data_IF_263853740813
#
_entry.id   IF_263853740813
#
_cell.length_a   1.000
_cell.length_b   1.000
_cell.length_c   1.000
_cell.angle_alpha   90.00
_cell.angle_beta   90.00
_cell.angle_gamma   90.00
#
_symmetry.space_group_name_H-M   'P 1'
#
loop_
_entity.id
_entity.type
_entity.pdbx_description
1 polymer ?
#
# COMPACT_ATOMS: atom_id res chain seq x y z
N UNK A 1 21.12 19.45 -1.31
CA UNK A 1 21.26 18.30 -1.50
C UNK A 1 22.97 17.83 -1.73
N UNK A 2 23.64 17.46 -1.01
CA UNK A 2 25.58 17.28 -0.51
C UNK A 2 25.70 16.52 -2.29
N UNK A 3 26.64 16.92 -3.11
CA UNK A 3 27.32 15.54 -4.22
C UNK A 3 27.37 14.89 -3.68
N UNK A 4 27.09 13.23 -4.26
CA UNK A 4 27.39 12.42 -3.69
C UNK A 4 26.70 11.54 -2.41
N UNK A 5 25.71 12.53 -1.59
CA UNK A 5 25.12 11.99 -0.51
C UNK A 5 24.06 11.50 -1.18
N UNK A 6 23.04 11.23 -0.08
CA UNK A 6 22.19 10.26 -0.23
C UNK A 6 20.64 10.48 -0.79
N UNK A 7 20.99 11.85 -0.86
CA UNK A 7 19.78 12.64 -1.67
C UNK A 7 20.55 13.03 -3.43
N UNK A 8 21.43 12.45 -3.41
CA UNK A 8 22.37 13.34 -4.88
C UNK A 8 21.54 13.37 -5.76
N UNK A 9 21.06 14.17 -6.71
CA UNK A 9 19.86 14.47 -7.74
C UNK A 9 20.92 14.40 -9.16
N UNK A 10 20.75 13.69 -10.59
CA UNK A 10 21.24 14.08 -11.68
C UNK A 10 19.60 14.32 -12.50
N UNK A 11 20.19 14.99 -13.74
CA UNK A 11 19.43 14.79 -14.81
C UNK A 11 19.82 13.68 -15.69
N UNK A 12 18.41 13.42 -15.99
CA UNK A 12 17.98 12.46 -17.39
C UNK A 12 16.94 12.17 -18.01
N UNK A 13 16.87 11.90 -19.56
CA UNK A 13 15.40 11.94 -20.02
C UNK A 13 14.42 10.75 -19.76
N UNK A 14 13.50 11.21 -19.22
CA UNK A 14 12.39 10.25 -19.13
C UNK A 14 11.08 10.25 -20.32
N UNK A 15 10.73 9.96 -20.83
CA UNK A 15 9.63 9.83 -21.96
C UNK A 15 10.00 10.84 -22.93
N UNK A 16 11.26 11.67 -23.36
CA UNK A 16 11.27 12.60 -23.85
C UNK A 16 11.07 13.77 -23.18
N UNK A 17 11.26 14.04 -22.00
CA UNK A 17 11.59 15.04 -21.35
C UNK A 17 12.63 15.38 -20.23
N UNK A 18 13.78 15.95 -20.00
CA UNK A 18 14.43 16.51 -19.18
C UNK A 18 13.93 16.26 -18.01
N UNK A 19 13.86 15.60 -16.75
CA UNK A 19 13.85 15.03 -15.09
C UNK A 19 14.99 15.01 -14.22
N UNK A 20 14.60 15.79 -13.36
CA UNK A 20 15.69 15.17 -12.14
C UNK A 20 15.20 14.71 -11.14
N UNK A 21 16.24 13.91 -10.96
CA UNK A 21 15.49 12.32 -10.01
C UNK A 21 17.05 12.64 -8.98
N UNK A 22 16.95 11.24 -8.31
CA UNK A 22 17.43 10.65 -7.09
C UNK A 22 18.66 9.95 -7.60
N UNK A 23 19.86 10.23 -7.83
CA UNK A 23 21.17 9.45 -8.57
C UNK A 23 20.80 7.94 -7.59
N UNK A 24 20.79 7.62 -6.56
CA UNK A 24 20.98 6.72 -5.61
C UNK A 24 19.47 6.09 -5.46
N UNK A 25 18.74 6.18 -5.84
CA UNK A 25 17.41 5.64 -5.50
C UNK A 25 17.12 4.57 -5.67
N UNK A 26 16.84 3.45 -5.54
CA UNK A 26 16.02 1.83 -6.19
C UNK A 26 15.69 2.09 -7.39
N UNK A 27 15.88 0.95 -8.57
CA UNK A 27 15.61 1.08 -9.87
C UNK A 27 13.97 1.06 -9.80
N UNK A 28 12.98 0.47 -8.88
CA UNK A 28 11.99 0.00 -9.02
C UNK A 28 11.16 -0.58 -7.32
N UNK A 29 10.17 -0.66 -7.33
CA UNK A 29 9.28 -1.12 -6.30
C UNK A 29 9.74 -2.76 -5.20
N UNK A 30 10.77 -3.47 -6.36
CA UNK A 30 10.88 -4.79 -5.93
C UNK A 30 12.31 -4.59 -5.35
N UNK A 31 12.74 -3.74 -5.59
CA UNK A 31 14.27 -3.11 -4.83
C UNK A 31 13.75 -2.27 -3.53
N UNK A 32 12.47 -1.94 -3.61
CA UNK A 32 12.21 -1.51 -1.92
C UNK A 32 12.02 -3.00 -1.18
N UNK A 33 10.87 -4.04 -1.56
CA UNK A 33 10.24 -4.90 -1.26
C UNK A 33 11.21 -6.28 -1.03
N UNK A 34 12.33 -6.66 -1.68
CA UNK A 34 13.09 -7.69 -1.41
C UNK A 34 14.12 -7.35 -0.01
N UNK A 35 14.62 -6.30 0.34
CA UNK A 35 15.55 -5.57 1.11
C UNK A 35 14.98 -6.30 2.60
N UNK A 36 13.42 -5.86 3.05
CA UNK A 36 12.82 -6.59 3.69
C UNK A 36 12.98 -7.51 4.54
N UNK A 37 13.31 -8.51 4.04
CA UNK A 37 13.92 -10.05 4.29
C UNK A 37 14.58 -9.97 5.56
N UNK A 38 14.81 -8.87 5.53
CA UNK A 38 16.00 -8.45 6.99
C UNK A 38 15.55 -8.31 8.26
N UNK A 39 14.30 -8.12 7.56
CA UNK A 39 12.88 -7.46 9.51
C UNK A 39 12.03 -9.31 9.29
N UNK A 40 12.89 -10.47 8.60
CA UNK A 40 12.06 -12.04 8.48
C UNK A 40 11.06 -11.72 9.95
N UNK A 41 11.60 -11.90 10.88
CA UNK A 41 11.24 -12.14 12.43
C UNK A 41 10.06 -11.20 12.69
N UNK A 42 10.12 -9.63 12.36
CA UNK A 42 9.51 -8.58 12.76
C UNK A 42 7.79 -8.80 12.24
N UNK A 43 6.59 -8.46 12.81
CA UNK A 43 5.89 -8.12 12.63
C UNK A 43 5.70 -7.27 11.51
N UNK A 44 4.81 -7.36 11.07
CA UNK A 44 4.57 -6.30 9.95
C UNK A 44 2.76 -5.58 9.63
N UNK A 45 2.06 -6.93 9.44
CA UNK A 45 0.81 -6.46 9.65
C UNK A 45 -0.14 -6.84 10.48
N UNK A 46 -0.75 -6.14 11.09
CA UNK A 46 -1.84 -6.41 11.67
C UNK A 46 -3.33 -6.48 11.71
N UNK A 47 -4.30 -7.12 11.68
CA UNK A 47 -5.63 -6.87 11.70
C UNK A 47 -6.26 -7.51 12.83
N UNK A 48 -7.42 -6.74 13.77
CA UNK A 48 -8.12 -7.70 14.59
C UNK A 48 -6.94 -8.60 15.23
N UNK A 49 -6.86 -9.80 15.31
CA UNK A 49 -6.29 -10.81 15.97
C UNK A 49 -5.20 -11.69 15.04
N UNK A 50 -4.97 -11.38 13.66
CA UNK A 50 -4.28 -11.80 12.70
C UNK A 50 -3.11 -10.90 12.83
N UNK A 51 -1.96 -11.80 12.43
CA UNK A 51 -0.84 -10.78 12.47
C UNK A 51 0.26 -11.58 11.27
N UNK A 52 0.96 -11.18 10.73
CA UNK A 52 1.76 -11.81 9.90
C UNK A 52 3.50 -10.72 9.80
N UNK A 53 4.36 -11.88 10.25
CA UNK A 53 5.57 -11.42 10.23
C UNK A 53 5.98 -10.96 8.89
N UNK A 54 7.35 -10.38 8.48
CA UNK A 54 7.94 -10.25 7.43
C UNK A 54 7.96 -11.38 6.25
N UNK A 55 8.42 -12.41 7.19
CA UNK A 55 8.72 -13.67 6.48
C UNK A 55 7.44 -14.37 6.09
N UNK A 56 6.24 -14.17 6.93
CA UNK A 56 4.60 -14.68 6.22
C UNK A 56 4.59 -13.92 5.05
N UNK A 57 4.78 -12.83 5.36
CA UNK A 57 4.00 -12.05 4.14
C UNK A 57 4.80 -11.76 2.85
N UNK A 58 6.52 -12.18 2.93
CA UNK A 58 6.98 -12.68 1.87
C UNK A 58 6.69 -13.92 1.13
N UNK A 59 6.76 -14.95 2.03
CA UNK A 59 5.64 -16.13 1.48
C UNK A 59 4.21 -16.24 1.04
N UNK A 60 3.45 -15.29 1.33
CA UNK A 60 2.04 -14.66 0.75
C UNK A 60 2.37 -14.07 -0.67
N UNK A 61 3.05 -13.02 -0.81
CA UNK A 61 3.31 -12.34 -1.82
C UNK A 61 4.21 -13.36 -2.48
N UNK A 62 5.24 -14.10 -2.45
CA UNK A 62 5.58 -15.31 -3.58
C UNK A 62 4.41 -16.00 -3.93
N UNK A 63 3.59 -16.62 -3.19
CA UNK A 63 2.50 -17.64 -3.73
C UNK A 63 1.37 -16.77 -4.23
N UNK A 64 0.88 -15.71 -4.39
CA UNK A 64 0.53 -14.97 -5.10
C UNK A 64 0.92 -14.28 -6.63
N UNK A 65 1.88 -13.74 -6.27
CA UNK A 65 2.82 -13.91 -7.72
C UNK A 65 2.84 -15.12 -8.75
N UNK A 66 3.40 -15.83 -7.94
CA UNK A 66 3.65 -17.40 -8.61
C UNK A 66 2.18 -17.69 -9.14
N UNK A 67 0.57 -17.64 -8.37
CA UNK A 67 -0.74 -17.67 -8.82
C UNK A 67 -0.81 -17.11 -10.40
N UNK A 68 -0.35 -16.01 -9.69
CA UNK A 68 -1.13 -15.22 -10.94
C UNK A 68 -0.11 -15.14 -12.69
N UNK A 69 1.13 -15.66 -12.17
CA UNK A 69 2.23 -16.34 -13.65
C UNK A 69 1.48 -17.68 -13.93
N UNK A 70 1.18 -18.45 -13.11
CA UNK A 70 0.13 -19.73 -13.90
C UNK A 70 -1.13 -19.61 -14.48
N UNK A 71 -1.53 -18.48 -13.94
CA UNK A 71 -2.83 -17.94 -15.03
C UNK A 71 -2.55 -17.01 -15.91
N UNK A 72 -1.47 -16.96 -16.53
CA UNK A 72 -0.97 -16.27 -17.53
C UNK A 72 -0.86 -14.59 -17.50
N UNK A 73 -1.04 -14.64 -16.49
CA UNK A 73 -0.79 -12.52 -16.25
C UNK A 73 0.51 -12.66 -16.02
N UNK A 74 0.95 -11.70 -16.54
CA UNK A 74 2.21 -10.99 -17.02
C UNK A 74 2.77 -9.56 -16.82
N UNK A 75 4.30 -9.23 -17.01
CA UNK A 75 4.40 -7.95 -16.63
C UNK A 75 3.86 -6.95 -18.02
N UNK A 76 2.91 -5.67 -17.54
CA UNK A 76 2.11 -4.75 -17.58
C UNK A 76 0.66 -5.52 -17.93
N UNK A 77 -0.10 -6.37 -17.96
CA UNK A 77 -0.86 -6.68 -17.04
C UNK A 77 -1.51 -5.84 -16.07
N UNK A 78 -3.00 -5.75 -15.93
CA UNK A 78 -3.47 -5.20 -14.93
C UNK A 78 -4.26 -6.35 -13.97
N UNK A 79 -3.83 -6.24 -12.52
CA UNK A 79 -4.73 -6.72 -11.75
C UNK A 79 -5.37 -5.40 -11.16
N UNK A 80 -7.25 -5.79 -10.38
CA UNK A 80 -7.56 -5.15 -10.19
C UNK A 80 -7.92 -5.38 -8.60
N UNK A 81 -7.80 -4.16 -7.63
CA UNK A 81 -8.04 -4.89 -6.21
C UNK A 81 -8.88 -3.83 -5.48
N UNK A 82 -10.55 -4.69 -4.83
CA UNK A 82 -11.81 -3.71 -4.80
C UNK A 82 -11.74 -4.76 -3.37
N UNK A 83 -11.58 -3.97 -2.69
CA UNK A 83 -11.89 -4.18 -0.84
C UNK A 83 -11.34 -3.22 0.05
N UNK A 84 -12.10 -3.61 1.04
CA UNK A 84 -11.17 -2.34 2.00
C UNK A 84 -10.02 -2.67 2.94
N UNK A 85 -9.48 -1.62 4.11
CA UNK A 85 -8.28 -2.03 4.40
C UNK A 85 -8.13 -3.39 5.34
N UNK A 86 -8.30 -4.52 4.20
CA UNK A 86 -7.28 -5.74 4.78
C UNK A 86 -5.87 -5.96 4.33
N UNK A 87 -5.10 -6.96 5.18
CA UNK A 87 -3.91 -7.09 4.84
C UNK A 87 -3.61 -7.44 4.00
N UNK A 88 -4.31 -8.57 3.02
CA UNK A 88 -4.58 -8.77 1.75
C UNK A 88 -4.23 -7.82 0.50
N UNK A 89 -4.79 -6.42 0.92
CA UNK A 89 -4.34 -5.56 -0.36
C UNK A 89 -3.30 -5.37 -0.16
N UNK A 90 -2.41 -5.41 0.62
CA UNK A 90 -0.60 -4.83 0.32
C UNK A 90 -0.22 -6.07 0.15
N UNK A 91 -0.63 -7.01 0.45
CA UNK A 91 0.18 -8.62 -0.35
C UNK A 91 0.05 -8.62 -1.78
N UNK A 92 -1.21 -8.62 -1.93
CA UNK A 92 -1.44 -8.50 -3.74
C UNK A 92 -0.87 -7.31 -4.28
N UNK A 93 -0.77 -6.25 -3.58
CA UNK A 93 0.15 -5.12 -3.84
C UNK A 93 1.23 -5.60 -4.20
N UNK A 94 2.24 -6.08 -3.73
CA UNK A 94 3.49 -6.23 -3.97
C UNK A 94 3.83 -7.46 -4.43
N UNK A 95 2.67 -8.36 -4.24
CA UNK A 95 2.72 -9.56 -5.74
C UNK A 95 2.97 -9.35 -7.07
N UNK A 96 1.88 -8.01 -7.12
CA UNK A 96 1.68 -7.71 -8.32
C UNK A 96 2.81 -6.74 -9.00
N UNK A 97 3.35 -5.48 -7.98
CA UNK A 97 4.05 -4.64 -8.62
C UNK A 97 6.01 -5.12 -8.57
N UNK A 98 6.18 -6.09 -7.82
CA UNK A 98 7.59 -6.90 -7.75
C UNK A 98 7.40 -7.73 -8.73
N UNK A 99 6.84 -8.26 -9.40
CA UNK A 99 6.52 -8.78 -10.90
C UNK A 99 6.39 -8.18 -11.81
N UNK A 100 6.17 -6.97 -11.79
CA UNK A 100 5.49 -5.60 -13.09
C UNK A 100 4.74 -6.15 -13.44
N UNK A 101 3.80 -6.51 -13.02
CA UNK A 101 2.32 -6.58 -13.04
C UNK A 101 1.66 -4.94 -12.10
N UNK A 102 0.42 -4.16 -12.96
CA UNK A 102 0.16 -2.79 -12.70
C UNK A 102 -1.32 -3.09 -11.44
N UNK A 103 -0.74 -2.56 -10.74
CA UNK A 103 -1.90 -2.48 -10.09
C UNK A 103 -3.20 -1.73 -10.52
N UNK A 104 -4.62 -2.02 -9.97
CA UNK A 104 -5.44 -0.94 -9.95
C UNK A 104 -6.38 -1.27 -8.95
N UNK A 105 -6.07 0.23 -7.75
CA UNK A 105 -6.73 0.29 -6.86
C UNK A 105 -8.15 0.63 -7.14
N UNK A 106 -9.07 -0.12 -6.89
CA UNK A 106 -10.52 0.05 -7.11
C UNK A 106 -11.07 0.84 -5.57
N UNK A 107 -11.93 2.04 -5.86
CA UNK A 107 -12.43 2.63 -4.56
C UNK A 107 -13.24 1.49 -3.95
N UNK A 108 -13.35 1.16 -2.84
CA UNK A 108 -14.13 0.38 -2.18
C UNK A 108 -15.74 1.13 -1.81
N UNK A 109 -15.57 2.21 -2.09
CA UNK A 109 -17.22 3.11 -1.91
C UNK A 109 -17.55 2.98 -3.29
N UNK A 110 -17.55 2.36 -4.22
CA UNK A 110 -18.16 2.38 -5.66
C UNK A 110 -19.25 1.55 -5.95
N UNK A 111 -20.63 1.80 -6.58
CA UNK A 111 -21.52 1.69 -6.63
C UNK A 111 -21.34 0.58 -7.71
N UNK A 112 -22.01 -0.29 -8.26
CA UNK A 112 -22.04 -1.61 -9.71
C UNK A 112 -21.67 -0.32 -10.70
N UNK A 113 -22.38 0.75 -11.21
CA UNK A 113 -22.15 0.96 -12.37
C UNK A 113 -20.52 1.81 -12.12
N UNK A 114 -20.08 2.21 -11.32
CA UNK A 114 -18.64 3.08 -10.97
C UNK A 114 -17.83 1.98 -11.25
N UNK A 115 -17.75 0.71 -10.97
CA UNK A 115 -16.90 -0.68 -10.54
C UNK A 115 -16.88 -0.88 -11.99
N UNK A 116 -18.21 -0.71 -12.46
CA UNK A 116 -18.16 -1.54 -14.21
C UNK A 116 -17.40 -0.48 -15.08
N UNK A 117 -17.48 0.63 -14.83
CA UNK A 117 -16.46 2.21 -15.26
C UNK A 117 -14.80 1.52 -15.28
N UNK A 118 -15.25 1.56 -13.74
CA UNK A 118 -13.51 1.53 -13.22
C UNK A 118 -12.79 0.17 -14.35
N UNK A 119 -14.19 -1.15 -13.89
CA UNK A 119 -13.44 -2.25 -14.79
C UNK A 119 -13.07 -2.14 -16.61
N UNK A 120 -14.04 -1.48 -17.17
CA UNK A 120 -13.91 -0.94 -18.27
C UNK A 120 -12.93 -0.23 -19.14
N UNK A 121 -12.73 0.65 -18.08
CA UNK A 121 -11.76 1.63 -18.32
C UNK A 121 -10.01 1.12 -18.15
N UNK A 122 -9.31 0.10 -16.91
CA UNK A 122 -8.83 -0.26 -16.53
C UNK A 122 -8.42 -1.50 -17.49
N UNK A 123 -9.31 -2.06 -17.81
CA UNK A 123 -9.06 -3.66 -18.09
C UNK A 123 -8.62 -4.71 -17.73
N UNK A 124 -9.20 -5.11 -16.54
CA UNK A 124 -7.72 -5.98 -15.83
C UNK A 124 -8.24 -7.11 -15.75
N UNK A 125 -7.27 -8.62 -16.01
CA UNK A 125 -7.18 -9.89 -16.14
C UNK A 125 -7.30 -10.36 -14.63
N UNK A 126 -7.48 -9.54 -14.00
CA UNK A 126 -7.85 -10.80 -12.31
C UNK A 126 -8.33 -9.49 -11.29
N UNK A 127 -9.40 -9.92 -10.66
CA UNK A 127 -10.03 -9.22 -9.54
C UNK A 127 -10.30 -9.50 -8.73
N UNK A 128 -9.57 -9.19 -7.45
CA UNK A 128 -9.90 -9.63 -5.87
C UNK A 128 -10.41 -8.66 -5.53
N UNK A 129 -11.55 -9.21 -5.15
CA UNK A 129 -12.30 -8.23 -4.16
C UNK A 129 -13.02 -8.85 -2.67
N UNK A 130 -13.36 -8.44 -2.00
CA UNK A 130 -13.87 -8.94 -0.30
C UNK A 130 -15.30 -9.21 -0.46
N UNK A 131 -16.24 -9.64 -0.12
CA UNK A 131 -17.32 -9.97 0.14
C UNK A 131 -18.02 -8.80 -0.34
N UNK A 132 -18.23 -7.53 0.34
CA UNK A 132 -19.31 -6.33 -0.69
C UNK A 132 -19.28 -6.18 -2.03
N UNK A 133 -17.75 -5.71 -2.62
CA UNK A 133 -17.51 -5.75 -3.74
C UNK A 133 -17.55 -6.29 -4.49
N UNK A 134 -17.57 -8.45 -4.12
CA UNK A 134 -17.37 -9.07 -4.78
C UNK A 134 -19.40 -9.08 -5.30
N UNK A 135 -20.05 -8.84 -4.16
CA UNK A 135 -22.04 -8.48 -4.29
C UNK A 135 -22.14 -7.11 -5.36
N UNK A 136 -21.27 -6.40 -5.38
CA UNK A 136 -21.63 -5.27 -6.49
C UNK A 136 -20.52 -5.66 -7.85
N UNK A 137 -19.69 -6.34 -7.95
CA UNK A 137 -19.32 -7.05 -9.32
C UNK A 137 -20.47 -7.88 -9.62
N UNK A 138 -21.19 -8.55 -9.13
CA UNK A 138 -22.40 -9.34 -9.55
C UNK A 138 -23.49 -8.66 -10.22
N UNK A 139 -23.70 -7.97 -9.92
CA UNK A 139 -24.87 -6.49 -9.66
C UNK A 139 -24.42 -5.53 -11.26
N UNK A 140 -23.16 -5.91 -11.92
CA UNK A 140 -22.36 -5.49 -13.31
C UNK A 140 -23.71 -5.92 -14.32
N UNK A 141 -24.37 -5.37 -15.22
CA UNK A 141 -24.31 -5.96 -16.62
C UNK A 141 -23.46 -6.18 -17.75
N UNK A 142 -22.21 -5.88 -17.86
CA UNK A 142 -20.84 -6.03 -18.63
C UNK A 142 -20.69 -7.23 -18.16
N UNK A 143 -20.14 -8.20 -19.38
CA UNK A 143 -19.94 -8.85 -19.54
C UNK A 143 -17.96 -8.92 -19.31
N UNK A 144 -17.74 -9.46 -18.69
CA UNK A 144 -16.16 -9.42 -18.17
C UNK A 144 -15.38 -11.02 -18.53
N UNK A 145 -15.95 -11.64 -19.69
CA UNK A 145 -15.56 -12.83 -19.91
C UNK A 145 -13.72 -12.63 -20.16
N UNK A 146 -13.34 -14.21 -19.59
CA UNK A 146 -12.23 -14.17 -19.71
C UNK A 146 -11.37 -13.54 -18.31
N UNK A 147 -11.99 -12.28 -17.60
CA UNK A 147 -11.06 -11.87 -16.21
C UNK A 147 -11.47 -12.91 -15.11
N UNK A 148 -10.26 -13.09 -14.31
CA UNK A 148 -10.93 -13.71 -13.43
C UNK A 148 -11.00 -13.24 -12.12
N UNK A 149 -12.05 -13.77 -11.15
CA UNK A 149 -12.59 -13.13 -9.94
C UNK A 149 -11.80 -14.05 -8.91
N UNK A 150 -11.08 -13.64 -8.07
CA UNK A 150 -10.49 -13.94 -6.63
C UNK A 150 -11.69 -13.17 -5.34
N UNK A 151 -12.50 -13.90 -4.71
CA UNK A 151 -12.94 -13.45 -3.48
C UNK A 151 -11.86 -13.72 -2.27
N UNK A 152 -12.00 -12.57 -1.50
CA UNK A 152 -10.97 -12.11 -0.36
C UNK A 152 -12.16 -12.32 0.83
N UNK A 153 -11.91 -12.89 1.49
CA UNK A 153 -12.91 -13.05 2.99
C UNK A 153 -14.08 -12.82 2.52
N UNK A 154 -14.25 -14.44 1.20
CA UNK A 154 -15.79 -14.25 0.93
C UNK A 154 -16.68 -15.98 1.50
N UNK A 155 -17.72 -15.95 1.57
CA UNK A 155 -18.17 -17.50 1.70
C UNK A 155 -17.82 -18.19 0.52
N UNK A 156 -17.19 -19.89 1.10
CA UNK A 156 -16.60 -20.07 -0.10
C UNK A 156 -18.04 -21.16 -1.26
N UNK A 157 -17.57 -21.67 -2.01
CA UNK A 157 -18.00 -22.16 -2.98
C UNK A 157 -19.30 -21.19 -3.83
N UNK A 158 -18.92 -20.15 -4.09
CA UNK A 158 -19.67 -19.35 -5.25
C UNK A 158 -18.86 -19.58 -6.30
N UNK A 159 -20.32 -19.58 -7.62
CA UNK A 159 -19.74 -20.15 -8.78
C UNK A 159 -18.76 -19.09 -9.61
N UNK A 160 -17.88 -19.19 -9.85
CA UNK A 160 -16.57 -18.90 -10.85
C UNK A 160 -15.63 -17.88 -10.12
N UNK A 161 -15.72 -17.94 -8.68
CA UNK A 161 -15.28 -17.12 -8.08
C UNK A 161 -13.72 -18.12 -7.21
N UNK A 162 -12.59 -17.65 -7.66
CA UNK A 162 -11.55 -18.66 -6.75
C UNK A 162 -11.25 -18.10 -5.13
N UNK A 163 -11.10 -18.96 -4.26
CA UNK A 163 -10.64 -18.60 -3.05
C UNK A 163 -9.97 -18.35 -2.64
N UNK A 164 -9.21 -17.02 -2.19
CA UNK A 164 -8.04 -16.42 -1.45
C UNK A 164 -7.11 -17.55 -1.30
N UNK A 165 -7.90 -18.24 -0.25
CA UNK A 165 -7.23 -19.23 0.02
C UNK A 165 -6.95 -20.63 -0.87
N UNK A 166 -7.01 -20.89 -1.73
CA UNK A 166 -6.20 -21.49 -3.11
C UNK A 166 -5.20 -20.53 -3.56
N UNK A 167 -4.89 -19.07 -3.44
CA UNK A 167 -4.22 -18.51 -4.12
C UNK A 167 -2.69 -18.53 -3.39
N UNK A 168 -3.32 -18.08 -1.95
CA UNK A 168 -2.07 -17.66 -1.48
C UNK A 168 -1.58 -18.97 -0.73
N UNK A 169 -1.96 -20.59 -0.91
CA UNK A 169 -1.61 -21.64 -0.93
C UNK A 169 -0.31 -22.64 -1.74
N UNK A 170 -0.22 -21.30 -2.58
CA UNK A 170 0.47 -21.82 -3.62
C UNK A 170 2.00 -21.54 -3.25
N UNK A 171 3.11 -22.85 -2.99
CA UNK A 171 4.48 -22.82 -2.20
C UNK A 171 5.31 -22.83 -3.51
N UNK A 172 5.49 -21.46 -4.23
CA UNK A 172 6.73 -21.46 -5.31
C UNK A 172 6.83 -20.04 -5.21
N UNK A 173 8.48 -20.10 -5.98
CA UNK A 173 9.23 -19.23 -5.91
C UNK A 173 8.39 -18.02 -6.58
N UNK A 174 8.69 -16.37 -6.36
CA UNK A 174 8.35 -15.49 -7.08
C UNK A 174 8.87 -15.22 -8.07
N UNK A 175 8.36 -15.05 -9.29
CA UNK A 175 9.17 -15.69 -10.96
C UNK A 175 9.90 -13.72 -10.66
N UNK A 176 10.82 -13.89 -11.14
CA UNK A 176 12.03 -13.02 -11.96
C UNK A 176 11.80 -12.76 -13.42
N UNK A 177 11.68 -11.38 -13.28
CA UNK A 177 11.36 -10.44 -14.62
C UNK A 177 11.52 -8.99 -14.26
N UNK A 178 12.27 -8.47 -15.74
CA UNK A 178 12.61 -7.28 -15.64
C UNK A 178 11.87 -6.52 -15.69
N UNK A 179 12.15 -5.52 -14.95
CA UNK A 179 10.90 -3.88 -14.20
C UNK A 179 12.06 -3.06 -14.66
N UNK A 180 11.78 -2.16 -15.29
CA UNK A 180 12.61 -1.08 -15.46
C UNK A 180 12.24 0.16 -14.92
N UNK A 181 12.36 1.25 -14.05
CA UNK A 181 11.59 2.21 -13.52
C UNK A 181 10.89 2.98 -14.04
N UNK A 182 10.78 3.43 -15.53
CA UNK A 182 9.37 3.77 -15.73
C UNK A 182 8.34 3.07 -16.36
N UNK A 183 8.66 1.46 -16.20
CA UNK A 183 7.15 0.51 -16.58
C UNK A 183 6.07 1.13 -15.19
N UNK A 184 4.65 0.84 -15.42
CA UNK A 184 3.59 1.38 -14.57
C UNK A 184 3.77 0.64 -13.71
N UNK A 185 3.52 0.79 -12.69
CA UNK A 185 3.15 0.26 -11.14
C UNK A 185 1.71 -0.31 -11.05
N UNK A 186 1.19 1.05 -11.05
CA UNK A 186 -0.19 0.83 -10.12
C UNK A 186 -1.12 2.59 -10.87
N UNK A 187 -2.52 2.35 -11.00
CA UNK A 187 -3.61 2.93 -11.17
C UNK A 187 -4.52 3.21 -10.09
N UNK A 188 -4.60 4.05 -9.40
CA UNK A 188 -5.50 5.05 -8.53
C UNK A 188 -6.47 5.83 -9.08
N UNK A 189 -7.86 5.39 -9.21
CA UNK A 189 -8.91 6.30 -9.48
C UNK A 189 -9.21 7.84 -8.56
N UNK A 190 -9.11 8.62 -9.61
CA UNK A 190 -9.42 9.82 -8.77
C UNK A 190 -11.15 10.76 -9.25
N UNK A 191 -11.10 11.12 -7.68
CA UNK A 191 -12.94 11.72 -8.17
C UNK A 191 -12.97 12.60 -9.29
N UNK A 192 -12.27 13.21 -10.29
CA UNK A 192 -12.40 13.82 -11.78
C UNK A 192 -13.84 15.12 -11.46
N UNK A 193 -12.85 15.98 -11.99
CA UNK A 193 -14.32 17.11 -12.37
C UNK A 193 -15.23 17.04 -13.72
N UNK A 194 -15.13 16.42 -14.62
CA UNK A 194 -15.99 15.94 -15.20
C UNK A 194 -17.05 14.71 -15.20
N UNK A 195 -17.26 14.12 -14.30
CA UNK A 195 -18.32 13.19 -13.75
C UNK A 195 -17.38 12.07 -13.54
N UNK A 196 -16.89 11.46 -14.50
CA UNK A 196 -16.50 9.96 -14.29
C UNK A 196 -14.73 9.89 -14.03
N UNK A 197 -14.37 9.01 -12.85
CA UNK A 197 -13.31 9.16 -12.45
C UNK A 197 -12.05 8.77 -13.10
N UNK A 198 -10.66 9.48 -12.79
CA UNK A 198 -9.58 9.26 -13.84
C UNK A 198 -8.71 8.44 -13.77
N UNK A 199 -8.22 7.21 -14.33
CA UNK A 199 -7.24 6.89 -13.49
C UNK A 199 -5.61 7.06 -13.71
N UNK A 200 -5.14 7.57 -12.44
CA UNK A 200 -4.00 7.94 -12.04
C UNK A 200 -2.59 7.04 -12.26
N UNK A 201 -1.94 7.15 -13.57
CA UNK A 201 -1.29 5.89 -13.46
C UNK A 201 0.46 6.39 -13.12
N UNK A 202 1.24 5.73 -12.02
CA UNK A 202 2.13 5.89 -11.57
C UNK A 202 3.09 4.59 -12.03
N UNK A 203 4.66 5.25 -12.25
CA UNK A 203 5.43 4.15 -12.26
C UNK A 203 6.28 3.37 -11.36
N UNK A 204 7.22 2.84 -11.61
CA UNK A 204 7.90 2.77 -10.65
C UNK A 204 8.60 3.71 -10.10
N UNK A 205 9.23 4.46 -10.49
CA UNK A 205 10.23 5.47 -10.42
C UNK A 205 9.42 6.59 -9.87
N UNK A 206 8.07 6.92 -10.39
CA UNK A 206 7.11 7.62 -9.60
C UNK A 206 7.12 7.25 -8.14
N UNK A 207 6.76 6.08 -7.92
CA UNK A 207 6.32 5.80 -6.32
C UNK A 207 7.75 5.68 -5.50
N UNK A 208 8.80 4.95 -5.98
CA UNK A 208 10.24 5.16 -5.44
C UNK A 208 10.60 6.39 -4.70
N UNK A 209 10.69 7.43 -6.08
CA UNK A 209 10.89 8.80 -5.83
C UNK A 209 9.87 9.39 -4.73
N UNK A 210 8.84 9.30 -4.47
CA UNK A 210 7.73 9.15 -3.84
C UNK A 210 8.42 9.04 -2.15
N UNK A 211 9.09 7.81 -2.21
CA UNK A 211 9.43 7.46 -1.02
C UNK A 211 11.23 8.23 -0.67
N UNK A 212 11.80 8.36 -1.53
CA UNK A 212 12.59 9.49 -1.26
C UNK A 212 12.49 10.97 -0.83
N UNK A 213 11.54 11.37 -1.69
CA UNK A 213 11.08 13.05 -0.98
C UNK A 213 10.49 12.80 0.42
N UNK A 214 9.39 11.35 0.78
CA UNK A 214 9.62 11.30 2.05
C UNK A 214 10.44 11.49 2.99
N UNK A 215 11.10 10.64 2.60
CA UNK A 215 12.53 10.90 3.22
C UNK A 215 13.05 11.64 3.47
N UNK A 216 13.89 12.51 2.41
CA UNK A 216 13.90 13.89 2.33
C UNK A 216 13.80 14.68 3.42
N UNK A 217 12.37 14.84 3.26
CA UNK A 217 11.54 15.75 4.15
C UNK A 217 11.43 15.35 5.23
N UNK A 218 11.24 14.30 5.91
CA UNK A 218 11.44 13.73 7.29
C UNK A 218 12.79 14.14 7.83
N UNK A 219 13.92 14.01 6.92
CA UNK A 219 15.10 14.26 7.64
C UNK A 219 15.10 15.34 7.10
N UNK A 220 15.07 16.34 6.52
CA UNK A 220 15.21 18.47 6.37
C UNK A 220 14.30 18.41 8.42
N UNK A 221 13.07 17.88 8.10
CA UNK A 221 12.00 18.17 9.45
C UNK A 221 12.90 18.00 10.69
N UNK A 222 13.47 17.13 10.96
CA UNK A 222 14.42 16.46 12.21
C UNK A 222 15.54 17.46 12.46
N UNK A 223 16.44 17.80 11.38
CA UNK A 223 17.58 18.33 11.26
C UNK A 223 17.05 20.03 11.98
N UNK A 224 15.92 20.51 11.09
CA UNK A 224 15.37 22.17 11.73
C UNK A 224 14.93 21.58 12.73
N UNK A 225 14.59 20.85 13.36
CA UNK A 225 13.94 20.80 14.33
C UNK A 225 14.68 20.41 15.62
N UNK A 226 15.68 19.88 15.73
CA UNK A 226 17.11 19.76 16.52
C UNK A 226 17.82 21.00 16.48
N UNK A 227 18.24 21.70 15.62
CA UNK A 227 18.95 23.17 15.38
C UNK A 227 17.96 24.11 16.13
N UNK A 228 16.32 24.11 15.90
CA UNK A 228 15.78 24.88 16.90
C UNK A 228 15.63 24.80 18.04
N UNK A 229 15.49 23.48 18.10
CA UNK A 229 15.97 23.48 19.93
C UNK A 229 16.81 22.76 20.92
N UNK A 230 18.53 23.35 19.88
CA UNK A 230 19.28 23.23 20.49
C UNK A 230 19.96 21.72 20.73
N UNK A 231 19.29 20.82 20.08
CA UNK A 231 19.45 19.30 20.39
C UNK A 231 20.69 19.01 19.72
N UNK A 232 20.96 17.77 19.96
CA UNK A 232 21.93 16.90 18.70
C UNK A 232 20.63 15.90 18.25
N UNK A 233 21.19 15.49 16.78
CA UNK A 233 20.04 14.95 16.22
C UNK A 233 19.83 13.21 16.78
N UNK A 234 19.43 12.48 16.90
CA UNK A 234 19.05 11.09 18.09
C UNK A 234 20.02 10.38 16.89
N UNK A 235 20.60 9.43 17.56
CA UNK A 235 21.23 8.31 16.99
C UNK A 235 20.01 7.61 15.98
N UNK A 236 20.05 7.34 14.70
CA UNK A 236 19.25 6.60 14.05
C UNK A 236 18.58 5.42 14.51
N UNK A 237 19.71 4.26 15.31
CA UNK A 237 19.22 3.45 16.30
C UNK A 237 18.50 3.24 17.38
N UNK A 238 18.30 4.69 17.99
CA UNK A 238 17.08 5.52 19.29
C UNK A 238 16.12 5.59 18.52
N UNK A 239 15.64 5.20 17.29
CA UNK A 239 14.32 6.23 16.79
C UNK A 239 13.85 4.50 16.85
N UNK A 240 12.30 5.37 17.49
CA UNK A 240 11.65 3.90 17.33
C UNK A 240 10.85 3.26 16.17
N UNK A 241 11.19 1.86 15.82
CA UNK A 241 10.24 0.89 14.68
C UNK A 241 9.23 1.64 14.21
N UNK A 242 8.93 1.92 13.40
CA UNK A 242 7.65 2.51 12.86
C UNK A 242 5.96 1.59 12.87
N UNK A 243 4.93 2.16 14.13
CA UNK A 243 4.26 1.20 13.70
C UNK A 243 3.05 2.64 13.44
N UNK A 244 2.39 2.10 12.41
CA UNK A 244 1.77 2.87 11.60
C UNK A 244 -0.08 2.52 11.80
N UNK A 245 -0.93 2.85 12.48
CA UNK A 245 -2.48 3.13 12.24
C UNK A 245 -3.11 3.55 10.49
N UNK A 246 -3.21 2.51 9.82
CA UNK A 246 -4.38 2.79 8.53
C UNK A 246 -5.44 2.98 8.49
N UNK A 247 -5.52 4.57 8.69
CA UNK A 247 -7.25 4.81 8.84
C UNK A 247 -7.76 5.33 7.52
N UNK A 248 -7.11 5.81 6.49
CA UNK A 248 -7.35 6.25 5.40
C UNK A 248 -7.29 4.69 4.12
N UNK A 249 -8.21 5.03 2.83
CA UNK A 249 -8.35 3.82 2.27
C UNK A 249 -7.27 3.40 1.41
N UNK A 250 -6.62 2.18 1.26
CA UNK A 250 -5.79 1.33 0.59
C UNK A 250 -5.66 1.98 -1.23
N UNK A 251 -6.48 1.44 -1.33
CA UNK A 251 -6.86 1.92 -2.62
C UNK A 251 -6.53 3.59 -3.06
N UNK A 252 -5.70 4.95 -1.92
CA UNK A 252 -5.50 5.84 -2.38
C UNK A 252 -3.79 6.03 -2.07
N UNK A 253 -3.50 7.02 -2.52
CA UNK A 253 -2.30 6.53 -2.47
C UNK A 253 -1.34 7.41 -1.25
N UNK A 254 -2.78 8.25 -0.50
CA UNK A 254 -1.87 8.85 1.11
C UNK A 254 -1.59 7.34 1.64
N UNK A 255 -2.60 6.03 1.80
CA UNK A 255 -2.41 4.73 2.52
C UNK A 255 -1.55 4.03 2.08
N UNK A 256 -1.83 3.86 0.84
CA UNK A 256 -0.41 2.68 0.16
C UNK A 256 1.16 3.69 -0.41
N UNK A 257 1.13 4.56 -0.67
CA UNK A 257 2.29 5.46 -1.62
C UNK A 257 2.98 6.20 -0.27
N UNK A 258 2.61 6.60 0.87
CA UNK A 258 3.01 7.59 2.01
C UNK A 258 3.33 6.75 3.07
N UNK A 259 2.18 6.12 3.57
CA UNK A 259 2.08 5.17 4.92
C UNK A 259 2.39 4.05 4.79
N UNK A 260 2.30 2.89 4.07
CA UNK A 260 2.74 1.30 3.59
C UNK A 260 4.16 1.52 3.44
N UNK A 261 4.22 2.37 1.92
CA UNK A 261 5.07 2.43 1.66
C UNK A 261 7.09 2.58 2.76
N UNK A 262 6.81 3.33 3.28
CA UNK A 262 7.77 4.51 4.59
C UNK A 262 7.53 3.33 5.83
N UNK A 263 6.47 2.83 5.85
CA UNK A 263 6.60 1.90 6.97
C UNK A 263 7.41 0.78 6.92
N UNK A 264 6.82 0.16 5.58
CA UNK A 264 8.00 -1.14 5.04
C UNK A 264 8.85 -0.98 4.69
N UNK A 265 9.42 -0.15 4.66
CA UNK A 265 11.47 -0.03 4.17
C UNK A 265 11.56 0.39 5.35
N UNK A 266 11.25 1.01 6.66
CA UNK A 266 11.76 1.23 7.69
C UNK A 266 10.95 -0.46 8.55
N UNK A 267 11.04 -0.97 8.61
CA UNK A 267 11.15 -2.81 9.51
C UNK A 267 9.55 -2.45 9.75
N UNK A 268 9.03 -1.48 9.65
CA UNK A 268 7.71 -0.97 10.61
C UNK A 268 6.49 -1.94 10.24
N UNK A 269 5.49 -2.00 11.21
CA UNK A 269 4.32 -2.48 11.43
C UNK A 269 3.15 -1.83 10.95
N UNK A 270 2.18 -2.04 9.89
CA UNK A 270 0.82 -1.51 9.44
C UNK A 270 -0.42 -2.21 10.22
N UNK A 271 -0.90 -1.57 10.91
CA UNK A 271 -2.00 -2.12 12.02
C UNK A 271 -3.82 -1.55 11.34
N UNK A 272 -3.97 -2.32 10.45
CA UNK A 272 -5.16 -2.18 9.85
C UNK A 272 -6.48 -2.05 10.05
N UNK A 273 -7.09 -0.50 9.94
CA UNK A 273 -8.83 -0.73 10.43
C UNK A 273 -9.52 -0.75 8.96
N UNK A 274 -10.58 -1.25 9.62
CA UNK A 274 -11.76 -1.80 8.06
C UNK A 274 -12.00 -0.46 7.79
N UNK A 275 -12.63 0.18 8.91
CA UNK A 275 -13.24 1.62 8.79
C UNK A 275 -12.94 2.23 10.07
N UNK A 276 -13.02 3.75 9.85
CA UNK A 276 -12.55 4.69 11.08
C UNK A 276 -13.40 4.45 12.05
N UNK A 277 -13.30 4.29 12.89
CA UNK A 277 -13.48 4.57 14.64
C UNK A 277 -12.76 5.04 15.48
N UNK A 278 -13.14 6.21 15.72
CA UNK A 278 -12.23 6.76 17.31
C UNK A 278 -12.00 5.75 18.28
N UNK A 279 -12.95 5.19 19.07
CA UNK A 279 -12.81 4.30 20.00
C UNK A 279 -11.64 2.97 19.40
N UNK A 280 -11.65 1.98 18.44
CA UNK A 280 -11.33 1.51 18.33
C UNK A 280 -9.68 1.79 18.15
N UNK A 281 -9.57 3.14 17.58
CA UNK A 281 -8.27 3.72 17.09
C UNK A 281 -7.86 4.16 18.55
N UNK A 282 -8.30 4.84 19.41
CA UNK A 282 -7.81 4.81 20.83
C UNK A 282 -7.07 3.47 21.32
N UNK A 283 -7.82 2.44 20.61
CA UNK A 283 -7.52 1.07 21.56
C UNK A 283 -6.22 0.19 21.12
N UNK A 284 -6.54 0.78 19.87
CA UNK A 284 -5.36 0.50 18.85
C UNK A 284 -4.03 1.48 18.67
N UNK A 285 -3.99 2.22 18.99
CA UNK A 285 -2.80 3.46 20.06
C UNK A 285 -2.07 2.76 21.24
N UNK A 286 -3.11 2.09 21.61
CA UNK A 286 -2.11 1.60 23.09
C UNK A 286 -2.11 0.65 23.18
N UNK A 287 -2.59 -0.72 22.26
CA UNK A 287 -2.55 -1.70 22.33
C UNK A 287 -1.01 -2.13 21.64
N UNK A 288 -1.03 -1.47 20.10
CA UNK A 288 0.05 -1.71 19.17
C UNK A 288 1.00 -0.59 19.51
N UNK A 289 0.84 0.06 20.70
CA UNK A 289 2.33 0.96 20.48
C UNK A 289 2.13 1.76 19.65
N UNK A 290 1.21 2.43 18.22
CA UNK A 290 1.13 3.23 17.67
C UNK A 290 1.90 4.49 17.53
N UNK A 291 2.81 4.75 16.57
CA UNK A 291 3.93 5.95 16.22
C UNK A 291 3.20 6.98 15.95
N UNK A 292 2.65 6.58 14.52
CA UNK A 292 2.05 7.13 13.49
C UNK A 292 0.41 7.21 13.10
N UNK A 293 -0.31 8.19 12.96
CA UNK A 293 -1.92 7.88 12.65
C UNK A 293 -2.08 9.02 10.93
N UNK A 294 -2.29 8.43 9.59
CA UNK A 294 -2.40 9.79 9.01
C UNK A 294 -3.76 9.44 8.62
N UNK A 295 -4.35 10.24 8.20
CA UNK A 295 -6.20 10.59 8.23
C UNK A 295 -6.36 12.27 7.47
N UNK A 296 -7.92 12.19 7.64
CA UNK A 296 -8.69 13.27 7.56
C UNK A 296 -8.44 14.29 8.64
N UNK A 297 -8.53 15.37 8.92
CA UNK A 297 -8.32 16.23 9.80
C UNK A 297 -9.49 15.94 11.10
N UNK A 298 -10.66 15.61 10.40
CA UNK A 298 -11.84 15.08 10.98
C UNK A 298 -11.23 14.62 12.17
N UNK A 299 -11.04 13.08 11.59
CA UNK A 299 -10.30 12.19 11.81
C UNK A 299 -8.93 12.49 13.65
N UNK A 300 -8.65 13.08 13.24
CA UNK A 300 -7.96 13.59 14.21
C UNK A 300 -8.60 14.65 15.32
N UNK A 301 -9.28 15.35 14.78
CA UNK A 301 -10.29 16.26 16.01
C UNK A 301 -11.14 14.95 16.71
N UNK A 302 -11.68 13.94 15.98
CA UNK A 302 -12.57 12.93 16.74
C UNK A 302 -11.72 12.38 17.83
N UNK A 303 -10.81 11.82 17.50
CA UNK A 303 -9.60 10.99 18.35
C UNK A 303 -9.36 12.34 19.56
N UNK A 304 -9.15 13.16 19.20
CA UNK A 304 -8.40 14.39 20.50
C UNK A 304 -9.77 14.45 21.43
N UNK A 305 -10.79 15.18 20.50
CA UNK A 305 -11.98 15.33 21.71
C UNK A 305 -13.20 14.41 22.29
N UNK A 306 -12.53 12.27 21.77
CA UNK A 306 -13.01 11.36 22.55
C UNK A 306 -12.72 11.35 23.86
N UNK A 307 -14.14 10.92 24.15
CA UNK A 307 -14.12 11.30 26.09
C UNK A 307 -12.99 10.25 26.58
N UNK A 308 -13.05 9.12 25.96
CA UNK A 308 -11.99 8.08 26.57
C UNK A 308 -10.76 8.18 26.20
N UNK A 309 -10.57 9.28 25.47
CA UNK A 309 -8.91 9.75 24.89
C UNK A 309 -8.32 9.80 26.36
N UNK A 310 -8.35 10.39 27.75
CA UNK A 310 -7.64 10.69 28.54
C UNK A 310 -6.96 9.06 29.44
N UNK A 311 -7.98 8.13 29.17
CA UNK A 311 -8.16 6.70 29.51
C UNK A 311 -7.49 6.11 28.96
N UNK A 312 -6.45 6.14 27.56
CA UNK A 312 -5.61 5.44 26.82
C UNK A 312 -4.37 5.90 27.00
N UNK A 313 -3.08 5.25 27.12
CA UNK A 313 -1.93 5.24 26.98
C UNK A 313 -1.76 5.95 25.20
N UNK A 314 -1.49 7.20 24.80
CA UNK A 314 -1.77 7.28 23.88
C UNK A 314 -0.13 7.77 23.56
N UNK A 315 0.78 7.91 24.42
CA UNK A 315 2.41 8.04 24.51
C UNK A 315 3.08 7.71 23.46
N UNK A 316 2.79 6.85 23.09
CA UNK A 316 3.56 6.23 21.80
C UNK A 316 3.13 7.15 20.52
N UNK A 317 2.63 7.72 20.27
CA UNK A 317 1.92 8.48 19.26
C UNK A 317 2.92 9.67 18.97
N UNK A 318 4.16 9.71 18.10
CA UNK A 318 4.58 10.61 17.69
C UNK A 318 3.95 11.98 16.76
N UNK A 319 3.29 11.26 15.84
CA UNK A 319 3.08 11.82 14.47
C UNK A 319 1.51 11.80 14.47
N UNK A 320 0.49 12.74 14.12
CA UNK A 320 -0.81 13.03 14.13
C UNK A 320 -1.10 13.75 12.72
N UNK A 321 -0.99 13.36 11.76
CA UNK A 321 -1.00 14.56 10.38
C UNK A 321 -2.58 13.65 9.96
#
# INVERSE_FOLDING_TARGET
>A
TEKDGPFSVKEIEVRGSPMRVYDKAPSNLRDIWQPTKEFAASEYLVFEDQRWTYDQAHQEVSSVASWLRNQGISKGDRVAIAMRNYPEWILIYWACVTTGIVVVGMNAWWVADEMEYGLSDSKPKVLFADSERLQRFFEINSDFAGMKVVGVRTEKGQPSVIDYLEVKGSSAASPEVDIEPDHDACIFYTSGTTGYPKGAQLTHRGCVHNIMNLAFAGQLSLSATCRIQMVPEPDPKDTPIPSALVTTPMFHVTANNCVAHMTTIAGGKLVHMYRWDANEALRLIEREKITSMSGVPVMSRELLSHPEFKKHDTSSLLNLG
#
